data_IF_171125387728
#
_entry.id   IF_171125387728
#
_cell.length_a   1.000
_cell.length_b   1.000
_cell.length_c   1.000
_cell.angle_alpha   90.00
_cell.angle_beta   90.00
_cell.angle_gamma   90.00
#
_symmetry.space_group_name_H-M   'P 1'
#
loop_
_entity.id
_entity.type
_entity.pdbx_description
1 polymer ?
#
# COMPACT_ATOMS: atom_id res chain seq x y z
N UNK A 1 -12.30 9.30 -17.32
CA UNK A 1 -11.44 10.43 -16.13
C UNK A 1 -10.27 9.30 -15.56
N UNK A 2 -9.49 10.18 -15.64
CA UNK A 2 -7.59 10.12 -15.06
C UNK A 2 -7.82 9.95 -13.78
N UNK A 3 -7.24 9.20 -12.79
CA UNK A 3 -7.73 9.14 -11.38
C UNK A 3 -6.22 10.16 -10.96
N UNK A 4 -6.58 10.96 -10.69
CA UNK A 4 -5.73 11.93 -9.96
C UNK A 4 -5.23 11.84 -8.61
N UNK A 5 -4.28 11.30 -8.18
CA UNK A 5 -3.35 11.75 -6.85
C UNK A 5 -3.20 12.81 -6.07
N UNK A 6 -3.85 13.62 -4.50
CA UNK A 6 -3.53 14.26 -4.23
C UNK A 6 -2.49 14.31 -2.89
N UNK A 7 -1.65 15.13 -3.69
CA UNK A 7 -0.73 14.99 -2.66
C UNK A 7 -0.92 16.24 -1.65
N UNK A 8 -0.95 15.91 -0.26
CA UNK A 8 -1.44 17.31 0.74
C UNK A 8 0.61 17.71 1.10
N UNK A 9 1.05 18.42 0.82
CA UNK A 9 2.36 18.87 1.28
C UNK A 9 1.56 20.03 2.60
N UNK A 10 2.35 19.65 4.04
CA UNK A 10 1.91 20.77 5.07
C UNK A 10 3.54 20.76 5.03
N UNK A 11 3.64 21.98 4.93
CA UNK A 11 5.17 22.49 4.70
C UNK A 11 5.44 23.21 5.99
N UNK A 12 5.87 22.30 6.83
CA UNK A 12 6.68 22.61 8.18
C UNK A 12 8.34 23.00 8.04
N UNK A 13 8.06 24.10 8.12
CA UNK A 13 9.23 24.50 8.03
C UNK A 13 10.18 24.32 9.60
N UNK A 14 11.41 23.59 9.01
CA UNK A 14 11.85 23.02 10.48
C UNK A 14 13.05 24.12 10.62
N UNK A 15 12.49 25.11 11.75
CA UNK A 15 13.68 25.73 12.20
C UNK A 15 13.90 24.67 13.19
N UNK A 16 15.73 24.59 12.89
CA UNK A 16 16.57 23.90 13.65
C UNK A 16 16.79 25.09 14.94
N UNK A 17 16.69 24.46 16.02
CA UNK A 17 16.86 25.56 17.50
C UNK A 17 17.72 24.71 18.07
N UNK A 18 18.94 25.68 18.57
CA UNK A 18 20.17 25.61 18.94
C UNK A 18 19.72 25.40 20.87
N UNK A 19 20.63 24.62 21.57
CA UNK A 19 20.28 24.34 22.95
C UNK A 19 19.94 25.77 23.84
N UNK A 20 19.45 26.44 24.17
CA UNK A 20 19.57 27.73 25.76
C UNK A 20 18.53 28.51 25.44
N UNK A 21 17.55 28.37 26.43
CA UNK A 21 16.74 28.72 27.16
C UNK A 21 15.40 28.36 27.94
N UNK A 22 15.19 28.46 28.90
CA UNK A 22 14.12 28.32 30.03
C UNK A 22 12.60 29.11 29.59
N UNK A 23 11.36 28.55 28.95
CA UNK A 23 10.12 29.13 29.28
C UNK A 23 10.14 30.42 28.16
N UNK A 24 9.42 29.76 26.88
CA UNK A 24 7.99 30.02 26.53
C UNK A 24 8.02 29.06 25.82
N UNK A 25 6.41 28.26 25.52
CA UNK A 25 5.93 26.96 25.30
C UNK A 25 5.89 27.87 23.81
N UNK A 26 5.79 27.50 22.62
CA UNK A 26 5.85 28.23 21.61
C UNK A 26 4.35 27.72 21.28
N UNK A 27 3.48 28.86 20.90
CA UNK A 27 1.92 28.53 20.77
C UNK A 27 1.90 28.45 19.12
N UNK A 28 2.07 27.17 18.82
CA UNK A 28 1.89 26.64 17.34
C UNK A 28 1.00 27.34 16.50
N UNK A 29 0.44 28.31 16.23
CA UNK A 29 -0.32 28.85 15.45
C UNK A 29 -0.79 28.06 13.99
N UNK A 30 -1.29 26.81 13.84
CA UNK A 30 -1.61 26.60 12.85
C UNK A 30 -2.52 27.30 11.54
N UNK A 31 -1.54 27.53 11.22
CA UNK A 31 -2.00 28.58 9.72
C UNK A 31 -3.43 27.70 8.88
N UNK A 32 -4.14 28.37 8.87
CA UNK A 32 -4.93 27.22 8.00
C UNK A 32 -4.72 27.15 6.57
N UNK A 33 -4.67 25.99 5.53
CA UNK A 33 -4.28 25.90 4.91
C UNK A 33 -4.68 26.94 3.51
N UNK A 34 -3.98 26.85 2.39
CA UNK A 34 -4.36 28.63 1.73
C UNK A 34 -4.82 27.82 0.13
N UNK A 35 -4.03 26.61 0.28
CA UNK A 35 -4.82 25.95 -1.17
C UNK A 35 -4.46 24.65 -1.77
N UNK A 36 -5.21 24.31 -2.58
CA UNK A 36 -4.35 22.44 -3.33
C UNK A 36 -3.44 22.68 -4.36
N UNK A 37 -2.27 22.41 -4.55
CA UNK A 37 -1.71 22.36 -5.43
C UNK A 37 -1.72 20.70 -6.02
N UNK A 38 -1.60 20.66 -7.30
CA UNK A 38 -1.13 19.73 -8.15
C UNK A 38 0.30 19.29 -8.33
N UNK A 39 1.00 18.27 -7.25
CA UNK A 39 2.50 17.92 -7.34
C UNK A 39 2.82 17.06 -8.13
N UNK A 40 2.06 16.23 -8.84
CA UNK A 40 2.27 15.40 -9.62
C UNK A 40 1.67 14.25 -10.07
N UNK A 41 0.89 14.03 -11.30
CA UNK A 41 0.22 13.02 -12.04
C UNK A 41 1.48 11.70 -12.25
N UNK A 42 0.63 10.44 -11.99
CA UNK A 42 0.92 9.57 -12.64
C UNK A 42 0.08 8.48 -13.51
N UNK A 43 0.07 7.93 -15.01
CA UNK A 43 -1.02 7.38 -15.55
C UNK A 43 -0.47 5.55 -14.89
N UNK A 44 -1.87 4.93 -14.50
CA UNK A 44 -1.37 3.57 -14.48
C UNK A 44 -1.21 3.24 -15.75
N UNK A 45 -0.42 1.84 -15.17
CA UNK A 45 -0.20 0.60 -16.68
C UNK A 45 -1.61 0.70 -17.58
N UNK A 46 -0.74 0.59 -18.78
CA UNK A 46 -1.89 0.90 -19.50
C UNK A 46 -1.97 2.30 -20.65
N UNK A 47 -0.97 3.39 -20.54
CA UNK A 47 -1.50 4.49 -21.33
C UNK A 47 -0.01 4.69 -21.83
N UNK A 48 0.86 3.40 -21.70
CA UNK A 48 2.08 3.96 -23.03
C UNK A 48 1.87 3.15 -23.96
N UNK A 49 2.26 3.78 -25.14
CA UNK A 49 1.92 3.14 -26.91
C UNK A 49 2.17 2.16 -27.08
N UNK A 50 2.95 1.26 -26.20
CA UNK A 50 3.41 -0.40 -26.74
C UNK A 50 2.59 -1.07 -25.58
N UNK A 51 1.79 -1.23 -24.88
CA UNK A 51 1.32 -1.92 -23.57
C UNK A 51 0.63 -2.69 -23.59
N UNK A 52 0.51 -3.99 -23.71
CA UNK A 52 0.10 -5.30 -23.38
C UNK A 52 -1.20 -5.42 -22.51
N UNK A 53 -1.17 -4.60 -21.38
CA UNK A 53 -1.99 -4.81 -20.21
C UNK A 53 -3.08 -3.37 -20.35
N UNK A 54 -4.50 -4.39 -19.82
CA UNK A 54 -5.55 -3.80 -20.21
C UNK A 54 -5.52 -1.86 -19.21
N UNK A 55 -5.85 -0.90 -20.41
CA UNK A 55 -6.07 0.11 -18.82
C UNK A 55 -7.47 0.18 -17.91
N UNK A 56 -7.37 0.91 -16.77
CA UNK A 56 -8.51 1.08 -16.18
C UNK A 56 -9.43 2.27 -16.77
N UNK A 57 -10.70 1.82 -17.25
CA UNK A 57 -11.99 3.00 -17.87
C UNK A 57 -12.98 2.40 -16.87
N UNK A 58 -13.64 4.12 -16.79
CA UNK A 58 -14.77 4.07 -16.11
C UNK A 58 -14.65 3.74 -14.39
N UNK A 59 -13.69 3.99 -13.90
CA UNK A 59 -13.18 4.14 -12.57
C UNK A 59 -14.07 5.07 -12.18
N UNK A 60 -15.28 3.94 -10.97
CA UNK A 60 -15.99 5.12 -10.29
C UNK A 60 -16.09 5.14 -8.56
N UNK A 61 -14.95 3.65 -8.48
CA UNK A 61 -14.55 4.51 -7.27
C UNK A 61 -12.94 4.18 -6.67
N UNK A 62 -11.97 4.87 -6.00
CA UNK A 62 -10.65 4.48 -6.01
C UNK A 62 -10.80 4.43 -3.93
N UNK A 63 -9.41 3.89 -3.68
CA UNK A 63 -9.01 4.02 -2.41
C UNK A 63 -7.91 3.97 -1.87
N UNK A 64 -6.96 5.17 -1.12
CA UNK A 64 -5.53 4.93 -1.26
C UNK A 64 -5.44 5.22 0.64
N UNK A 65 -4.78 4.17 0.79
CA UNK A 65 -3.85 4.39 2.27
C UNK A 65 -2.14 3.65 2.11
N UNK A 66 -1.61 4.37 2.44
CA UNK A 66 -0.16 4.15 2.66
C UNK A 66 0.47 3.14 1.41
N UNK A 67 0.54 3.90 0.20
CA UNK A 67 1.53 3.46 -0.77
C UNK A 67 0.74 2.95 -1.61
N UNK A 68 -0.84 2.06 -0.69
CA UNK A 68 -1.42 1.37 -2.22
C UNK A 68 -2.86 1.97 -2.66
N UNK A 69 -2.91 1.73 -4.11
CA UNK A 69 -4.28 2.50 -4.14
C UNK A 69 -4.56 1.41 -4.91
N UNK A 70 -6.45 1.15 -4.78
CA UNK A 70 -7.18 0.52 -5.45
C UNK A 70 -7.92 1.39 -5.93
N UNK A 71 -8.52 0.83 -7.30
CA UNK A 71 -9.63 1.19 -8.19
C UNK A 71 -10.23 0.66 -8.57
N UNK A 72 -11.81 0.80 -8.47
CA UNK A 72 -12.82 -0.07 -8.75
C UNK A 72 -13.67 0.38 -10.37
N UNK A 73 -13.29 -0.13 -11.71
CA UNK A 73 -14.28 0.00 -12.52
C UNK A 73 -14.78 -0.95 -13.32
N UNK A 74 -16.16 -0.40 -14.02
CA UNK A 74 -17.17 -1.28 -14.71
C UNK A 74 -17.09 -1.09 -16.03
N UNK A 75 -15.86 -1.79 -16.66
CA UNK A 75 -15.66 -2.39 -18.02
C UNK A 75 -17.35 -3.18 -18.83
N UNK A 76 -17.65 -3.44 -17.81
CA UNK A 76 -19.05 -4.54 -18.18
C UNK A 76 -20.33 -4.53 -17.29
N UNK A 77 -21.60 -4.25 -18.10
CA UNK A 77 -23.02 -4.18 -16.98
C UNK A 77 -22.31 -5.44 -15.99
N UNK A 78 -22.52 -5.43 -14.89
CA UNK A 78 -22.98 -6.43 -13.44
C UNK A 78 -21.60 -6.78 -13.69
N UNK A 79 -20.33 -6.67 -14.05
CA UNK A 79 -19.06 -6.74 -13.48
C UNK A 79 -17.85 -6.08 -12.98
N UNK A 80 -16.91 -5.93 -11.94
CA UNK A 80 -16.19 -4.96 -11.86
C UNK A 80 -14.96 -5.59 -11.36
N UNK A 81 -14.19 -4.83 -12.07
CA UNK A 81 -12.81 -4.96 -12.28
C UNK A 81 -12.13 -3.95 -11.31
N UNK A 82 -11.86 -5.34 -10.16
CA UNK A 82 -10.34 -4.01 -8.74
C UNK A 82 -9.15 -4.34 -9.46
N UNK A 83 -8.60 -2.61 -9.24
CA UNK A 83 -7.35 -2.48 -9.62
C UNK A 83 -6.39 -2.34 -8.49
N UNK A 84 -4.91 -3.15 -8.41
CA UNK A 84 -4.41 -2.76 -7.14
C UNK A 84 -3.04 -2.22 -7.43
N UNK A 85 -2.45 -1.31 -6.94
CA UNK A 85 -1.12 -0.57 -7.35
C UNK A 85 -0.50 -0.54 -6.21
N UNK A 86 0.55 -1.06 -5.75
CA UNK A 86 1.13 -1.04 -3.99
C UNK A 86 3.14 -0.73 -4.61
N UNK A 87 3.39 0.53 -4.14
CA UNK A 87 4.59 0.28 -3.35
C UNK A 87 5.36 -0.45 -1.95
N UNK A 88 4.21 -0.79 -1.67
CA UNK A 88 4.50 -1.42 -0.17
C UNK A 88 5.55 -2.36 -0.04
N UNK A 89 5.77 -3.41 -1.07
CA UNK A 89 6.26 -3.90 -0.94
C UNK A 89 8.47 -3.63 -1.11
N UNK A 90 8.15 -2.74 -1.54
CA UNK A 90 9.61 -1.83 -2.26
C UNK A 90 9.83 -0.22 -1.43
N UNK A 91 10.08 -0.13 -0.16
CA UNK A 91 9.90 0.76 0.62
C UNK A 91 10.99 1.99 0.96
N UNK A 92 12.21 0.85 0.23
CA UNK A 92 13.73 1.66 0.07
C UNK A 92 14.07 2.22 -1.18
N UNK A 93 13.37 1.81 -2.27
CA UNK A 93 13.72 2.27 -3.73
C UNK A 93 14.19 3.50 -4.08
N UNK A 94 14.99 4.09 -4.48
CA UNK A 94 15.51 5.36 -4.61
C UNK A 94 14.34 5.90 -5.82
N UNK A 95 14.34 5.17 -6.48
CA UNK A 95 12.60 5.78 -7.36
C UNK A 95 11.75 4.41 -7.15
N UNK A 96 10.81 5.32 -7.51
CA UNK A 96 9.19 4.74 -7.41
C UNK A 96 8.87 3.43 -8.11
N UNK A 97 8.82 2.17 -7.14
CA UNK A 97 8.68 0.95 -7.84
C UNK A 97 7.04 0.78 -7.06
N UNK A 98 6.32 0.62 -8.17
CA UNK A 98 4.88 0.03 -7.89
C UNK A 98 4.33 -1.70 -8.33
N UNK A 99 4.09 -2.37 -7.59
CA UNK A 99 3.56 -3.62 -8.19
C UNK A 99 1.89 -3.62 -8.45
N UNK A 100 1.52 -3.85 -9.67
CA UNK A 100 0.16 -3.41 -10.05
C UNK A 100 -0.16 -5.06 -10.33
N UNK A 101 -1.45 -5.13 -10.34
CA UNK A 101 -2.37 -6.37 -10.11
C UNK A 101 -4.03 -6.07 -10.20
N UNK A 102 -4.89 -7.05 -10.98
CA UNK A 102 -6.22 -6.73 -11.57
C UNK A 102 -6.29 -7.93 -11.47
N UNK A 103 -7.77 -7.55 -10.86
CA UNK A 103 -9.05 -9.07 -10.44
C UNK A 103 -10.31 -8.54 -10.57
N UNK A 104 -11.20 -9.80 -11.08
CA UNK A 104 -12.87 -9.79 -11.27
C UNK A 104 -13.38 -9.86 -10.15
N UNK A 105 -14.51 -8.59 -9.91
CA UNK A 105 -15.42 -8.72 -8.40
C UNK A 105 -16.57 -9.88 -9.03
N UNK A 106 -17.26 -10.04 -8.01
CA UNK A 106 -18.14 -10.75 -8.13
C UNK A 106 -19.64 -10.29 -8.56
N UNK A 107 -19.16 -9.15 -8.85
CA UNK A 107 -20.53 -7.94 -9.29
C UNK A 107 -19.94 -6.46 -9.30
N UNK A 108 -20.95 -5.60 -8.87
CA UNK A 108 -20.54 -4.36 -8.73
C UNK A 108 -20.61 -3.75 -7.58
N UNK A 109 -19.64 -2.70 -7.01
CA UNK A 109 -18.46 -2.54 -5.73
C UNK A 109 -19.54 -1.54 -5.71
N UNK A 110 -20.17 -1.08 -4.32
CA UNK A 110 -20.61 -0.24 -3.77
C UNK A 110 -20.01 0.96 -2.99
N UNK A 111 -19.33 -0.07 -2.08
CA UNK A 111 -17.93 1.10 -1.42
C UNK A 111 -16.43 0.27 -0.73
N UNK A 112 -15.70 1.10 -0.69
CA UNK A 112 -14.23 0.57 -0.37
C UNK A 112 -14.06 1.35 1.07
N UNK A 113 -13.74 0.56 2.15
CA UNK A 113 -13.13 0.78 3.78
C UNK A 113 -12.59 -0.10 4.00
N UNK A 114 -11.27 0.97 4.67
CA UNK A 114 -10.22 0.13 5.69
C UNK A 114 -10.86 -0.76 7.12
N UNK A 115 -10.25 -2.16 7.31
CA UNK A 115 -11.03 -3.03 7.98
C UNK A 115 -10.06 -2.70 9.04
N UNK A 116 -10.74 -2.34 10.30
CA UNK A 116 -9.99 -1.95 11.53
C UNK A 116 -9.56 -2.69 12.33
N UNK A 117 -7.94 -3.29 12.73
CA UNK A 117 -8.22 -4.83 13.83
C UNK A 117 -8.77 -4.40 15.09
N UNK A 118 -9.30 -5.23 15.44
CA UNK A 118 -10.21 -5.96 16.74
C UNK A 118 -8.94 -5.27 17.79
N UNK A 119 -7.66 -5.78 18.14
CA UNK A 119 -6.76 -5.35 19.00
C UNK A 119 -6.77 -4.01 19.54
N UNK A 120 -6.77 -4.46 20.98
CA UNK A 120 -7.08 -3.12 22.10
C UNK A 120 -5.61 -2.46 22.46
N UNK A 121 -4.39 -2.95 21.95
CA UNK A 121 -3.27 -2.68 22.08
C UNK A 121 -2.92 -1.46 21.66
N UNK A 122 -2.63 0.10 22.32
CA UNK A 122 -3.22 0.71 22.35
C UNK A 122 -1.09 1.30 21.04
N UNK A 123 -0.17 0.91 21.94
CA UNK A 123 0.96 1.61 21.26
C UNK A 123 1.28 0.05 19.52
N UNK A 124 1.17 1.43 18.45
CA UNK A 124 1.65 0.87 17.38
C UNK A 124 3.47 0.77 17.21
N UNK A 125 4.09 -0.37 17.41
CA UNK A 125 5.18 -0.56 16.99
C UNK A 125 5.78 -0.69 15.91
N UNK A 126 6.47 0.04 14.65
CA UNK A 126 6.93 0.19 13.62
C UNK A 126 7.05 -1.69 13.37
N UNK A 127 7.57 -2.50 14.26
CA UNK A 127 8.13 -4.07 13.94
C UNK A 127 6.50 -4.67 13.96
N UNK A 128 5.22 -4.01 14.82
CA UNK A 128 3.96 -4.65 14.77
C UNK A 128 3.48 -4.57 13.64
N UNK A 129 3.44 -3.07 13.29
CA UNK A 129 2.89 -2.41 11.84
C UNK A 129 3.42 -3.20 11.07
N UNK A 130 4.67 -3.66 10.52
CA UNK A 130 4.95 -4.85 9.46
C UNK A 130 4.26 -6.18 9.78
N UNK A 131 4.03 -6.37 10.67
CA UNK A 131 3.28 -7.77 10.86
C UNK A 131 1.90 -7.87 10.62
N UNK A 132 1.14 -7.08 11.23
CA UNK A 132 -0.06 -7.25 10.76
C UNK A 132 -0.44 -6.43 9.50
N UNK A 133 -1.06 -7.62 8.65
CA UNK A 133 -1.43 -7.05 6.97
C UNK A 133 -2.50 -6.22 7.01
N UNK A 134 -2.54 -4.99 6.57
CA UNK A 134 -3.67 -4.23 6.48
C UNK A 134 -4.80 -4.99 5.44
N UNK A 135 -5.78 -5.27 5.79
CA UNK A 135 -7.27 -5.35 4.94
C UNK A 135 -7.92 -4.13 4.80
N UNK A 136 -8.79 -4.45 3.69
CA UNK A 136 -9.67 -3.33 3.05
C UNK A 136 -10.88 -4.41 2.60
N UNK A 137 -11.96 -3.72 2.73
CA UNK A 137 -13.39 -4.53 2.43
C UNK A 137 -14.15 -3.48 1.29
N UNK A 138 -14.28 -4.83 0.52
CA UNK A 138 -15.12 -4.35 -0.74
C UNK A 138 -16.63 -4.80 -0.49
N UNK A 139 -17.43 -3.85 -0.61
CA UNK A 139 -19.04 -4.01 -0.38
C UNK A 139 -19.56 -4.41 -1.50
N UNK A 140 -20.24 -5.40 -2.33
CA UNK A 140 -20.70 -5.66 -3.58
C UNK A 140 -21.75 -6.32 -3.74
N UNK A 141 -22.70 -6.09 -4.14
CA UNK A 141 -24.26 -6.35 -4.66
C UNK A 141 -24.59 -7.98 -4.13
N UNK A 142 -23.04 -8.93 -4.33
CA UNK A 142 -22.88 -10.07 -4.05
C UNK A 142 -22.87 -10.38 -2.38
N UNK A 143 -22.27 -9.56 -1.49
CA UNK A 143 -21.55 -9.43 -0.83
C UNK A 143 -20.33 -8.70 -0.24
N UNK A 144 -19.48 -9.20 0.49
CA UNK A 144 -18.11 -8.42 0.95
C UNK A 144 -16.84 -9.24 0.54
N UNK A 145 -15.86 -8.53 0.04
CA UNK A 145 -14.52 -9.01 -0.53
C UNK A 145 -13.37 -8.57 0.32
N UNK A 146 -12.65 -8.97 1.20
CA UNK A 146 -11.86 -8.51 2.30
C UNK A 146 -10.20 -9.35 1.26
N UNK A 147 -10.08 -8.03 0.63
CA UNK A 147 -8.59 -8.03 0.38
C UNK A 147 -7.17 -7.39 1.29
N UNK A 148 -6.30 -8.31 1.60
CA UNK A 148 -5.48 -7.93 2.11
C UNK A 148 -4.22 -6.97 1.08
N UNK A 149 -3.43 -5.90 1.33
CA UNK A 149 -2.88 -5.98 1.01
C UNK A 149 -0.99 -6.42 1.96
N UNK A 150 -0.80 -6.52 1.05
CA UNK A 150 0.62 -7.19 0.90
C UNK A 150 1.91 -6.67 1.38
N UNK A 151 2.31 -6.61 2.33
CA UNK A 151 3.90 -6.26 2.00
C UNK A 151 4.69 -7.37 1.86
N UNK A 152 6.19 -6.79 2.27
CA UNK A 152 7.36 -7.59 1.62
C UNK A 152 7.43 -9.16 2.58
N UNK A 153 7.16 -8.78 3.55
CA UNK A 153 6.98 -10.12 4.84
C UNK A 153 5.62 -11.33 4.44
N UNK A 154 4.98 -10.67 3.77
CA UNK A 154 3.74 -11.47 3.25
C UNK A 154 4.23 -12.08 1.62
N UNK A 155 4.85 -11.67 1.17
CA UNK A 155 5.61 -11.87 -0.19
C UNK A 155 6.07 -13.15 -0.13
N UNK A 156 7.23 -13.00 0.87
CA UNK A 156 8.23 -14.06 1.52
C UNK A 156 8.00 -15.03 1.77
N UNK A 157 6.81 -15.22 3.07
CA UNK A 157 5.92 -15.94 3.41
C UNK A 157 5.31 -17.18 1.90
N UNK A 158 4.23 -15.85 1.47
CA UNK A 158 3.50 -16.82 0.08
C UNK A 158 4.59 -17.52 -1.02
N UNK A 159 5.50 -17.15 -0.56
CA UNK A 159 6.49 -17.14 -2.15
C UNK A 159 7.19 -18.98 -1.37
N UNK A 160 8.01 -18.64 -0.25
CA UNK A 160 7.97 -20.39 0.79
C UNK A 160 7.36 -21.15 0.67
N UNK A 161 6.04 -20.89 1.56
CA UNK A 161 4.81 -21.69 0.93
C UNK A 161 4.78 -22.48 -0.07
N UNK A 162 4.41 -21.63 -1.03
CA UNK A 162 3.94 -22.46 -3.02
C UNK A 162 5.31 -22.73 -3.39
N UNK A 163 6.38 -22.14 -3.44
CA UNK A 163 7.65 -22.83 -3.95
C UNK A 163 8.94 -24.09 -3.27
N UNK A 164 7.76 -24.32 -1.97
CA UNK A 164 8.54 -25.47 -1.12
C UNK A 164 10.21 -25.42 -0.67
N UNK A 165 10.69 -23.74 -0.50
CA UNK A 165 11.79 -23.49 0.14
C UNK A 165 12.45 -22.42 -0.64
N UNK A 166 13.96 -22.34 -0.54
CA UNK A 166 14.68 -21.29 -0.92
C UNK A 166 15.49 -21.72 -2.09
N UNK A 167 15.33 -22.92 -2.74
CA UNK A 167 16.62 -22.72 -3.64
C UNK A 167 14.91 -22.74 -5.07
N UNK A 168 14.07 -22.66 -5.15
CA UNK A 168 13.20 -22.29 -6.25
C UNK A 168 13.41 -20.49 -6.54
N UNK A 169 13.48 -20.50 -7.92
CA UNK A 169 14.01 -19.44 -8.85
C UNK A 169 13.29 -18.06 -8.51
N UNK A 170 11.88 -18.43 -7.77
CA UNK A 170 10.81 -17.20 -7.69
C UNK A 170 10.86 -16.81 -6.21
N UNK A 171 11.65 -17.54 -5.39
CA UNK A 171 12.47 -16.89 -3.50
C UNK A 171 13.45 -16.59 -4.02
N UNK A 172 14.62 -17.25 -5.15
CA UNK A 172 15.97 -16.45 -5.58
C UNK A 172 15.54 -14.79 -5.97
N UNK A 173 14.82 -14.78 -6.85
CA UNK A 173 14.28 -13.09 -7.50
C UNK A 173 13.56 -12.57 -6.19
N UNK A 174 12.93 -12.66 -5.54
CA UNK A 174 12.58 -11.88 -4.48
C UNK A 174 14.13 -11.17 -3.40
N UNK A 175 15.14 -12.29 -2.96
CA UNK A 175 16.32 -11.82 -2.65
C UNK A 175 16.63 -10.80 -3.56
N UNK A 176 17.21 -11.19 -4.73
CA UNK A 176 17.96 -10.43 -6.00
C UNK A 176 17.14 -9.03 -6.05
N UNK A 177 15.80 -8.72 -5.61
CA UNK A 177 15.15 -7.28 -5.56
C UNK A 177 15.12 -6.76 -4.68
N UNK A 178 15.53 -7.54 -3.17
CA UNK A 178 15.86 -6.49 -1.99
C UNK A 178 17.25 -6.24 -1.96
N UNK A 179 17.11 -5.28 -1.07
CA UNK A 179 18.90 -5.05 -0.34
C UNK A 179 19.18 -6.53 0.38
N UNK A 180 20.55 -6.47 0.77
CA UNK A 180 20.70 -7.54 1.95
C UNK A 180 20.10 -7.19 3.57
N UNK A 181 20.08 -5.60 3.71
CA UNK A 181 19.82 -5.52 5.25
C UNK A 181 17.55 -5.93 5.46
N UNK A 182 17.43 -5.54 4.09
CA UNK A 182 15.97 -5.52 3.77
C UNK A 182 15.51 -6.77 3.89
N UNK A 183 16.36 -7.85 2.96
CA UNK A 183 15.56 -9.05 3.03
C UNK A 183 16.14 -9.87 4.13
N UNK A 184 17.51 -9.47 5.28
CA UNK A 184 17.34 -9.97 6.49
C UNK A 184 16.83 -9.51 6.97
N UNK A 185 15.95 -8.37 7.33
CA UNK A 185 15.04 -7.57 8.58
C UNK A 185 13.60 -8.53 8.11
N UNK A 186 13.20 -8.67 6.61
CA UNK A 186 11.86 -9.27 6.57
C UNK A 186 11.95 -11.27 6.73
N UNK A 187 13.34 -11.07 6.56
CA UNK A 187 13.40 -13.19 6.97
C UNK A 187 13.49 -13.21 8.66
N UNK A 188 14.20 -12.40 9.48
CA UNK A 188 13.86 -12.21 10.94
C UNK A 188 12.43 -12.30 11.15
N UNK A 189 11.81 -11.03 10.35
CA UNK A 189 10.47 -10.80 10.89
C UNK A 189 9.62 -12.37 10.79
N UNK A 190 10.25 -12.59 9.89
CA UNK A 190 9.26 -13.61 9.66
C UNK A 190 9.59 -14.96 10.00
N UNK A 191 10.74 -15.49 10.69
CA UNK A 191 11.49 -16.13 11.42
C UNK A 191 10.41 -16.08 13.06
N UNK A 192 10.01 -14.77 13.48
CA UNK A 192 9.70 -14.15 14.79
C UNK A 192 8.10 -14.11 14.72
N UNK A 193 7.00 -14.31 13.98
CA UNK A 193 5.72 -14.75 13.29
C UNK A 193 5.45 -15.90 14.17
N UNK A 194 5.35 -15.40 15.22
CA UNK A 194 4.32 -16.54 15.88
C UNK A 194 3.08 -17.53 15.12
N UNK A 195 2.58 -17.48 14.71
CA UNK A 195 1.47 -18.02 13.19
C UNK A 195 2.88 -19.19 12.77
N UNK A 196 3.57 -19.38 12.77
CA UNK A 196 4.32 -20.61 11.65
C UNK A 196 4.79 -21.70 12.98
N UNK A 197 4.76 -21.80 14.16
CA UNK A 197 4.51 -22.87 14.72
C UNK A 197 3.53 -23.85 14.56
N UNK A 198 3.69 -24.68 14.01
CA UNK A 198 2.76 -25.66 13.33
C UNK A 198 2.29 -26.42 14.54
#
# INVERSE_FOLDING_TARGET
TVPVLYGIQQQQQQQQFAPGQPGHAPHEQSQRPQGLYLLHVRLPPGYTPNTTVGKPKQVHSAFYSQGSLLMVSTPQPDQDLLWSLSSEPFPSRQNLVESSTVMTMDGQVWAIAEVKPKDKITVETPLRAAQVPRKVALLTNQGVHIVSLLKSVDILQQLLLACHGPHNEAVKAYFQVQSEPQACATSLLLACIETLKG
#
